data_IF_911339433328
#
_entry.id   IF_911339433328
#
_cell.length_a   1.000
_cell.length_b   1.000
_cell.length_c   1.000
_cell.angle_alpha   90.00
_cell.angle_beta   90.00
_cell.angle_gamma   90.00
#
_symmetry.space_group_name_H-M   'P 1'
#
loop_
_entity.id
_entity.type
_entity.pdbx_description
1 polymer ?
#
# COMPACT_ATOMS: atom_id res chain seq x y z
N UNK A 1 1.09 5.80 -3.81
CA UNK A 1 1.48 6.58 -5.09
C UNK A 1 2.61 6.51 -5.49
N UNK A 2 3.13 5.83 -6.41
CA UNK A 2 3.83 5.43 -7.00
C UNK A 2 4.08 5.68 -9.06
N UNK A 3 3.05 6.48 -9.02
CA UNK A 3 2.02 6.64 -10.47
C UNK A 3 3.29 7.98 -11.03
N UNK A 4 3.14 8.22 -12.47
CA UNK A 4 3.98 9.46 -12.96
C UNK A 4 2.62 10.29 -13.01
N UNK A 5 2.57 11.90 -11.89
CA UNK A 5 1.90 12.40 -11.76
C UNK A 5 2.59 13.82 -12.26
N UNK A 6 1.62 14.64 -13.16
CA UNK A 6 2.10 16.08 -13.38
C UNK A 6 2.90 16.84 -12.56
N UNK A 7 2.16 17.23 -11.43
CA UNK A 7 2.53 17.21 -9.85
C UNK A 7 2.20 17.19 -9.12
N UNK A 8 2.61 16.05 -7.38
CA UNK A 8 2.14 15.73 -6.57
C UNK A 8 2.81 16.49 -5.21
N UNK A 9 1.98 17.44 -4.61
CA UNK A 9 2.57 18.29 -3.62
C UNK A 9 1.51 17.65 -2.32
N UNK A 10 2.51 18.28 -1.00
CA UNK A 10 1.33 17.69 -0.09
C UNK A 10 0.86 18.94 0.33
N UNK A 11 -0.40 19.05 -0.69
CA UNK A 11 -1.47 19.98 -0.56
C UNK A 11 -2.31 19.96 0.70
N UNK A 12 -2.66 18.60 1.30
CA UNK A 12 -2.65 18.40 2.52
C UNK A 12 -2.62 18.88 3.59
N UNK A 13 -1.29 19.68 3.57
CA UNK A 13 -0.61 20.30 4.93
C UNK A 13 -0.82 21.77 5.11
N UNK A 14 -2.03 21.90 3.97
CA UNK A 14 -1.78 23.77 3.79
C UNK A 14 -3.12 24.15 4.11
N UNK A 15 -4.07 23.18 4.92
CA UNK A 15 -4.84 23.73 5.67
C UNK A 15 -6.14 24.06 4.46
N UNK A 16 -6.14 23.63 3.34
CA UNK A 16 -6.59 23.92 1.97
C UNK A 16 -8.06 22.36 2.17
N UNK A 17 -9.05 22.73 1.70
CA UNK A 17 -10.54 21.89 1.73
C UNK A 17 -11.03 21.50 0.56
N UNK A 18 -10.57 22.29 -0.80
CA UNK A 18 -10.86 21.55 -1.89
C UNK A 18 -10.45 22.51 -3.32
N UNK A 19 -11.31 22.02 -4.15
CA UNK A 19 -10.33 22.66 -5.61
C UNK A 19 -11.93 23.43 -6.39
N UNK A 20 -11.54 24.64 -6.68
CA UNK A 20 -12.56 25.28 -7.35
C UNK A 20 -12.57 25.56 -9.10
N UNK A 21 -12.82 25.39 -9.82
CA UNK A 21 -12.77 25.55 -11.30
C UNK A 21 -12.83 27.36 -11.26
N UNK A 22 -12.35 28.06 -12.03
CA UNK A 22 -12.41 29.26 -12.68
C UNK A 22 -12.68 29.65 -13.88
N UNK A 23 -14.19 30.38 -14.19
CA UNK A 23 -13.91 30.70 -15.52
C UNK A 23 -13.17 30.71 -16.54
N UNK A 24 -13.34 30.50 -17.65
CA UNK A 24 -11.95 30.94 -18.71
C UNK A 24 -10.33 30.34 -18.23
N UNK A 25 -10.53 29.43 -17.27
CA UNK A 25 -9.20 28.88 -17.23
C UNK A 25 -8.96 27.32 -17.64
N UNK A 26 -7.78 26.82 -17.84
CA UNK A 26 -7.44 25.75 -18.12
C UNK A 26 -7.54 24.71 -17.20
N UNK A 27 -7.77 23.79 -17.44
CA UNK A 27 -7.88 22.61 -16.38
C UNK A 27 -6.79 21.75 -16.35
N UNK A 28 -6.17 21.73 -15.67
CA UNK A 28 -4.84 20.26 -15.34
C UNK A 28 -5.73 18.75 -14.81
N UNK A 29 -4.88 17.92 -15.04
CA UNK A 29 -5.08 16.79 -14.11
C UNK A 29 -4.63 17.04 -12.61
N UNK A 30 -3.91 17.89 -12.83
CA UNK A 30 -3.12 18.36 -11.00
C UNK A 30 -4.75 18.55 -10.28
N UNK A 31 -5.34 19.46 -10.68
CA UNK A 31 -6.84 19.56 -10.08
C UNK A 31 -7.74 18.60 -9.53
N UNK A 32 -7.72 17.86 -10.19
CA UNK A 32 -8.29 16.23 -9.89
C UNK A 32 -7.48 15.43 -8.64
N UNK A 33 -6.09 15.21 -8.77
CA UNK A 33 -5.10 14.80 -7.74
C UNK A 33 -5.24 15.39 -6.47
N UNK A 34 -5.05 16.97 -6.55
CA UNK A 34 -5.30 17.20 -5.73
C UNK A 34 -6.45 17.40 -4.56
N UNK A 35 -8.05 17.94 -5.61
CA UNK A 35 -8.69 17.20 -5.20
C UNK A 35 -9.45 15.75 -4.51
N UNK A 36 -8.46 14.79 -4.89
CA UNK A 36 -8.29 13.63 -4.13
C UNK A 36 -7.70 13.86 -3.07
N UNK A 37 -6.31 13.98 -3.03
CA UNK A 37 -5.43 14.36 -2.02
C UNK A 37 -6.50 14.65 -0.50
N UNK A 38 -7.22 15.90 -1.14
CA UNK A 38 -7.59 16.85 -0.19
C UNK A 38 -8.97 15.47 0.73
N UNK A 39 -9.47 15.01 -0.25
CA UNK A 39 -10.88 14.69 0.49
C UNK A 39 -10.11 13.28 0.94
N UNK A 40 -9.28 12.55 0.74
CA UNK A 40 -8.70 10.89 1.37
C UNK A 40 -8.05 11.53 2.50
N UNK A 41 -7.49 12.87 2.57
CA UNK A 41 -6.65 12.98 3.84
C UNK A 41 -7.99 13.42 4.85
N UNK A 42 -9.16 14.08 4.31
CA UNK A 42 -10.01 14.33 5.35
C UNK A 42 -11.20 13.54 5.69
N UNK A 43 -10.81 12.32 4.99
CA UNK A 43 -12.01 11.07 5.13
C UNK A 43 -10.90 10.31 6.33
N UNK A 44 -9.91 9.85 6.15
CA UNK A 44 -8.81 9.64 7.07
C UNK A 44 -8.43 10.30 8.44
N UNK A 45 -8.17 11.48 8.27
CA UNK A 45 -7.88 11.94 9.57
C UNK A 45 -9.21 12.28 10.36
N UNK A 46 -10.27 12.25 9.95
CA UNK A 46 -11.49 12.71 10.38
C UNK A 46 -12.35 11.60 11.58
N UNK A 47 -11.92 10.23 10.29
CA UNK A 47 -12.20 8.75 10.82
C UNK A 47 -11.34 8.56 11.62
N UNK A 48 -10.00 8.56 11.68
CA UNK A 48 -9.09 8.34 13.12
C UNK A 48 -9.36 9.01 14.22
N UNK A 49 -9.59 10.59 14.18
CA UNK A 49 -10.11 11.28 15.52
C UNK A 49 -11.28 10.78 15.81
N UNK A 50 -12.27 11.40 14.98
CA UNK A 50 -13.69 10.51 16.00
C UNK A 50 -14.22 9.47 15.96
N UNK A 51 -13.04 8.16 15.92
CA UNK A 51 -13.21 7.03 15.96
C UNK A 51 -12.38 6.73 17.06
N UNK A 52 -11.19 7.24 16.82
CA UNK A 52 -9.65 7.07 17.68
C UNK A 52 -8.83 6.03 16.85
N UNK A 53 -7.32 6.69 17.06
CA UNK A 53 -5.95 6.02 16.53
C UNK A 53 -5.73 4.48 16.78
N UNK A 54 -5.50 3.85 15.91
CA UNK A 54 -5.18 2.35 16.48
C UNK A 54 -6.19 1.57 17.00
N UNK A 55 -7.66 2.08 16.52
CA UNK A 55 -9.29 1.22 16.98
C UNK A 55 -9.47 0.41 15.46
N UNK A 56 -9.59 -0.47 15.65
CA UNK A 56 -10.52 -1.50 14.44
C UNK A 56 -12.15 -1.36 15.22
N UNK A 57 -12.86 -0.22 13.86
CA UNK A 57 -14.30 -0.08 14.22
C UNK A 57 -14.93 -0.62 13.07
N UNK A 58 -16.02 -1.62 13.83
CA UNK A 58 -16.99 -2.42 13.50
C UNK A 58 -18.36 -2.01 13.48
N UNK A 59 -19.22 -1.44 12.67
CA UNK A 59 -20.60 -0.74 12.51
C UNK A 59 -21.52 -1.95 13.77
N UNK A 60 -22.03 -1.10 14.87
CA UNK A 60 -23.07 -2.16 15.53
C UNK A 60 -24.24 -2.53 14.58
N UNK A 61 -24.44 -2.32 13.15
CA UNK A 61 -25.47 -2.75 12.19
C UNK A 61 -25.00 -4.13 11.59
N UNK A 62 -23.54 -4.80 11.67
CA UNK A 62 -22.51 -5.71 11.16
C UNK A 62 -21.81 -5.80 12.45
N UNK A 63 -22.26 -6.74 13.94
CA UNK A 63 -21.31 -6.59 14.51
C UNK A 63 -20.15 -7.66 14.35
N UNK A 64 -20.46 -8.79 13.35
CA UNK A 64 -19.76 -9.96 13.45
C UNK A 64 -19.16 -9.31 12.13
N UNK A 65 -19.03 -8.16 11.10
CA UNK A 65 -17.96 -8.27 10.57
C UNK A 65 -16.75 -8.05 10.75
N UNK A 66 -15.40 -9.00 9.94
CA UNK A 66 -14.54 -9.57 10.16
C UNK A 66 -14.03 -10.03 11.03
N UNK A 67 -14.79 -10.76 11.67
CA UNK A 67 -14.92 -11.85 12.91
C UNK A 67 -14.59 -12.88 12.31
N UNK A 68 -13.57 -13.21 12.70
CA UNK A 68 -12.71 -14.66 12.50
C UNK A 68 -13.64 -15.59 13.02
N UNK A 69 -14.19 -16.56 12.08
CA UNK A 69 -15.23 -17.65 12.39
C UNK A 69 -13.90 -19.33 12.66
N UNK A 70 -13.37 -19.11 12.05
CA UNK A 70 -11.92 -20.91 12.10
C UNK A 70 -11.19 -20.13 10.93
N UNK A 71 -10.22 -20.63 11.86
CA UNK A 71 -8.44 -20.83 10.84
C UNK A 71 -8.42 -22.22 10.26
N UNK A 72 -8.08 -23.30 8.96
CA UNK A 72 -7.37 -24.09 8.97
C UNK A 72 -6.41 -24.40 8.10
N UNK A 73 -5.88 -25.20 7.98
CA UNK A 73 -4.42 -25.84 7.06
C UNK A 73 -5.11 -26.58 6.15
N UNK A 74 -4.58 -25.87 4.66
CA UNK A 74 -4.97 -26.41 3.44
C UNK A 74 -4.14 -26.07 2.76
N UNK A 75 -3.09 -27.59 2.27
CA UNK A 75 -2.22 -27.43 1.40
C UNK A 75 -0.87 -26.68 1.80
N UNK A 76 -0.79 -26.57 3.27
CA UNK A 76 0.43 -26.13 3.66
C UNK A 76 -0.23 -24.47 3.99
N UNK A 77 -1.08 -24.36 3.38
CA UNK A 77 -1.61 -22.61 3.68
C UNK A 77 -2.59 -22.59 4.82
N UNK A 78 -2.63 -21.22 5.82
CA UNK A 78 -3.54 -20.76 6.57
C UNK A 78 -4.47 -20.14 5.70
N UNK A 79 -5.84 -21.11 6.40
CA UNK A 79 -7.24 -20.57 5.43
C UNK A 79 -7.83 -19.84 6.86
N UNK A 80 -8.24 -18.81 6.77
CA UNK A 80 -9.27 -17.92 7.91
C UNK A 80 -10.73 -17.98 7.20
N UNK A 81 -11.70 -18.67 7.75
CA UNK A 81 -13.41 -18.57 7.59
C UNK A 81 -13.84 -17.29 8.17
N UNK A 82 -14.06 -15.88 7.31
CA UNK A 82 -14.44 -15.20 8.35
C UNK A 82 -15.84 -14.16 7.66
N UNK A 83 -16.18 -13.40 8.71
CA UNK A 83 -17.33 -12.82 8.08
C UNK A 83 -17.50 -11.56 7.67
N UNK A 84 -17.73 -11.71 6.19
CA UNK A 84 -17.68 -9.83 5.31
C UNK A 84 -18.45 -8.96 5.86
N UNK A 85 -18.34 -8.11 5.36
CA UNK A 85 -18.63 -6.55 5.92
C UNK A 85 -17.95 -5.47 5.90
N UNK A 86 -17.94 -4.56 6.39
CA UNK A 86 -17.38 -3.15 6.75
C UNK A 86 -17.34 -2.99 7.55
N UNK A 87 -15.72 -1.67 7.90
CA UNK A 87 -15.34 -1.60 9.11
C UNK A 87 -14.13 -0.40 8.87
N UNK A 88 -13.79 0.04 9.96
CA UNK A 88 -12.28 1.03 9.74
C UNK A 88 -11.31 0.40 10.65
N UNK A 89 -10.14 0.52 9.98
CA UNK A 89 -8.93 0.38 10.42
C UNK A 89 -7.74 1.54 10.84
N UNK A 90 -7.62 1.82 12.07
CA UNK A 90 -7.13 3.06 11.92
C UNK A 90 -7.08 4.52 11.21
N UNK A 91 -8.62 4.64 11.25
CA UNK A 91 -9.51 5.50 10.18
C UNK A 91 -9.48 5.29 8.44
N UNK A 92 -9.15 4.19 8.11
CA UNK A 92 -8.99 3.69 7.07
C UNK A 92 -10.04 2.86 6.63
N UNK A 93 -11.06 3.15 6.21
CA UNK A 93 -12.75 2.59 5.50
C UNK A 93 -11.92 1.29 4.59
N UNK A 94 -12.49 -0.03 4.96
CA UNK A 94 -12.62 -0.83 4.61
C UNK A 94 -13.18 -1.82 4.41
N UNK A 95 -13.66 -2.42 3.32
CA UNK A 95 -14.95 -3.79 2.96
C UNK A 95 -14.26 -5.31 2.63
N UNK A 96 -14.78 -6.49 3.24
CA UNK A 96 -14.55 -7.23 3.04
C UNK A 96 -15.85 -8.04 1.91
N UNK A 97 -15.32 -7.90 0.50
CA UNK A 97 -16.52 -8.17 -0.11
C UNK A 97 -16.85 -9.59 0.23
N UNK A 98 -18.15 -10.47 0.03
CA UNK A 98 -18.76 -10.82 0.29
C UNK A 98 -20.43 -11.27 0.99
N UNK A 99 -21.09 -12.20 1.00
CA UNK A 99 -22.28 -12.59 1.53
C UNK A 99 -22.03 -12.78 2.82
N UNK A 100 -22.19 -13.93 3.51
CA UNK A 100 -22.15 -13.46 4.99
C UNK A 100 -20.89 -13.82 5.90
N UNK A 101 -19.94 -15.06 4.74
CA UNK A 101 -18.62 -15.97 5.30
C UNK A 101 -17.66 -15.83 4.26
N UNK A 102 -16.46 -15.68 4.36
CA UNK A 102 -15.58 -15.67 3.33
C UNK A 102 -14.41 -16.07 3.31
N UNK A 103 -13.64 -16.91 2.53
CA UNK A 103 -12.09 -17.49 2.98
C UNK A 103 -11.00 -16.67 2.33
N UNK A 104 -10.10 -16.38 3.38
CA UNK A 104 -8.89 -15.73 2.75
C UNK A 104 -7.69 -16.98 3.35
N UNK A 105 -6.98 -16.44 2.52
CA UNK A 105 -5.07 -17.17 2.56
C UNK A 105 -4.83 -15.87 3.56
N UNK A 106 -4.19 -16.20 5.03
CA UNK A 106 -3.35 -15.92 5.84
C UNK A 106 -1.88 -16.25 5.68
N UNK A 107 -0.94 -15.40 6.21
CA UNK A 107 0.85 -16.00 5.92
C UNK A 107 1.13 -15.32 7.00
N UNK A 108 2.12 -15.91 7.74
CA UNK A 108 3.13 -15.39 8.92
C UNK A 108 3.55 -13.92 8.73
N UNK A 109 3.42 -13.02 9.56
CA UNK A 109 5.14 -12.07 9.53
C UNK A 109 6.10 -12.35 9.13
N UNK A 110 6.70 -11.77 8.92
CA UNK A 110 8.60 -12.31 8.46
C UNK A 110 9.08 -11.40 9.23
N UNK A 111 10.71 -11.58 9.29
CA UNK A 111 11.38 -10.32 10.01
C UNK A 111 11.32 -9.41 8.79
N UNK A 112 11.82 -8.50 9.11
CA UNK A 112 11.78 -8.34 10.74
C UNK A 112 10.91 -7.84 11.80
N UNK A 113 9.86 -8.10 11.56
CA UNK A 113 8.55 -7.79 12.00
C UNK A 113 8.45 -9.41 13.55
N UNK A 114 8.63 -10.02 12.55
CA UNK A 114 8.48 -11.74 13.26
C UNK A 114 10.02 -12.81 13.50
N UNK A 115 10.99 -12.60 13.85
CA UNK A 115 11.66 -13.44 13.84
C UNK A 115 12.15 -14.28 14.93
N UNK A 116 12.16 -15.37 14.91
CA UNK A 116 11.66 -15.94 13.95
C UNK A 116 10.36 -16.04 13.59
N UNK A 117 9.77 -16.02 12.03
CA UNK A 117 8.54 -16.27 11.89
C UNK A 117 7.95 -17.74 12.16
N UNK A 118 6.60 -17.68 12.67
CA UNK A 118 6.00 -18.88 12.85
C UNK A 118 5.65 -19.52 11.65
N UNK A 119 5.74 -20.89 11.80
CA UNK A 119 5.59 -21.93 11.04
C UNK A 119 3.56 -22.04 10.94
N UNK A 120 3.51 -22.27 9.78
CA UNK A 120 2.09 -23.73 10.02
C UNK A 120 2.77 -25.08 10.11
N UNK A 121 3.48 -25.51 9.76
CA UNK A 121 3.59 -26.82 10.65
C UNK A 121 3.64 -26.97 12.25
N UNK A 122 3.71 -25.85 13.25
CA UNK A 122 3.73 -25.44 14.56
C UNK A 122 2.33 -25.41 15.11
N UNK A 123 1.50 -25.25 14.09
CA UNK A 123 -0.58 -25.09 14.22
C UNK A 123 -0.48 -25.93 14.85
N UNK A 124 -1.17 -26.11 16.56
CA UNK A 124 -1.06 -27.12 17.41
C UNK A 124 -2.00 -26.68 18.60
N UNK A 125 -2.54 -27.66 19.35
CA UNK A 125 -3.66 -27.42 20.59
C UNK A 125 -2.36 -26.68 21.43
N UNK A 126 -2.38 -25.44 22.09
CA UNK A 126 -2.11 -24.63 22.84
C UNK A 126 -1.15 -23.59 22.03
N UNK A 127 -1.11 -23.37 21.13
CA UNK A 127 -0.30 -22.65 19.85
C UNK A 127 -1.43 -21.47 19.52
N UNK A 128 -0.99 -20.59 20.06
CA UNK A 128 -1.67 -19.26 19.59
C UNK A 128 -1.09 -18.22 18.58
N UNK A 129 -2.21 -18.18 17.70
CA UNK A 129 -1.57 -17.01 16.96
C UNK A 129 -2.76 -15.70 16.80
N UNK A 130 -2.29 -14.35 16.59
CA UNK A 130 -3.18 -13.01 16.04
C UNK A 130 -3.42 -13.31 14.97
N UNK A 131 -4.20 -12.87 14.62
CA UNK A 131 -4.78 -12.31 13.19
C UNK A 131 -4.59 -11.01 12.84
N UNK A 132 -3.87 -10.46 12.10
CA UNK A 132 -3.68 -9.40 11.50
C UNK A 132 -4.65 -8.80 10.09
N UNK A 133 -5.02 -7.56 10.77
CA UNK A 133 -5.14 -6.89 9.46
C UNK A 133 -4.37 -6.02 8.99
N UNK A 134 -3.77 -6.18 7.97
CA UNK A 134 -2.86 -5.01 7.27
C UNK A 134 -3.82 -4.25 5.93
N UNK A 135 -4.22 -2.78 5.89
CA UNK A 135 -4.86 -2.18 5.42
C UNK A 135 -3.78 -0.88 4.87
N UNK A 136 -3.51 -0.93 3.58
CA UNK A 136 -3.29 0.48 2.75
C UNK A 136 -3.82 0.84 2.18
N UNK A 137 -3.35 2.32 1.48
CA UNK A 137 -3.65 2.72 -0.18
C UNK A 137 -2.94 2.45 -0.99
N UNK A 138 -3.47 1.67 -2.38
CA UNK A 138 -2.39 1.42 -3.03
C UNK A 138 -3.10 2.08 -4.81
N UNK A 139 -2.09 2.65 -5.41
CA UNK A 139 -2.79 3.17 -6.69
C UNK A 139 -2.38 1.61 -7.85
N UNK A 140 -3.70 1.58 -8.75
CA UNK A 140 -4.23 0.31 -9.67
C UNK A 140 -4.10 1.41 -10.75
N UNK A 141 -3.18 0.70 -12.07
CA UNK A 141 -3.15 1.20 -13.28
C UNK A 141 -4.05 -0.09 -14.10
N UNK A 142 -3.68 0.66 -15.90
CA UNK A 142 -4.63 -0.55 -16.68
C UNK A 142 -3.85 -1.98 -16.82
N UNK A 143 -2.77 -2.46 -16.19
CA UNK A 143 -2.38 -3.76 -16.20
C UNK A 143 -2.66 -4.39 -14.80
N UNK A 144 -2.72 -3.63 -14.09
CA UNK A 144 -3.18 -4.35 -12.86
C UNK A 144 -4.64 -4.64 -12.99
N UNK A 145 -5.81 -4.21 -13.28
CA UNK A 145 -7.05 -3.73 -13.09
C UNK A 145 -7.26 -3.67 -14.78
N UNK A 146 -7.18 -4.50 -16.15
CA UNK A 146 -7.04 -3.99 -16.94
C UNK A 146 -9.14 -4.25 -17.49
N UNK A 147 -9.28 -4.70 -17.12
CA UNK A 147 -10.82 -5.07 -17.24
C UNK A 147 -11.99 -3.90 -16.92
N UNK A 148 -11.23 -2.65 -15.95
CA UNK A 148 -12.08 -1.74 -15.65
C UNK A 148 -11.61 -0.38 -16.15
N UNK A 149 -9.82 -0.29 -16.18
CA UNK A 149 -9.05 0.71 -16.15
C UNK A 149 -8.63 1.50 -17.80
N UNK A 150 -8.91 -0.19 -18.63
CA UNK A 150 -8.37 -0.21 -20.23
C UNK A 150 -9.82 0.55 -20.96
N UNK A 151 -9.78 1.32 -21.19
CA UNK A 151 -10.73 1.92 -22.12
C UNK A 151 -11.63 1.19 -23.56
N UNK A 152 -12.66 0.07 -23.37
CA UNK A 152 -12.41 -0.27 -25.00
C UNK A 152 -13.52 0.37 -25.89
N UNK A 153 -13.85 1.43 -25.50
CA UNK A 153 -14.62 2.39 -26.55
C UNK A 153 -13.86 3.14 -27.00
N UNK A 154 -12.48 3.62 -26.71
CA UNK A 154 -11.88 4.51 -27.38
C UNK A 154 -10.26 3.46 -27.87
N UNK A 155 -10.86 2.64 -28.07
CA UNK A 155 -10.09 1.63 -28.63
C UNK A 155 -8.31 1.21 -27.61
N UNK A 156 -8.66 0.86 -26.25
CA UNK A 156 -8.03 0.62 -25.01
C UNK A 156 -7.09 1.25 -24.97
N UNK A 157 -7.27 2.69 -24.52
CA UNK A 157 -5.79 3.55 -23.62
C UNK A 157 -6.02 3.07 -22.29
N UNK A 158 -5.21 3.11 -21.83
CA UNK A 158 -4.66 3.42 -20.10
C UNK A 158 -5.06 4.66 -20.31
N UNK A 159 -6.65 5.48 -19.10
CA UNK A 159 -6.87 6.71 -19.04
C UNK A 159 -6.14 7.23 -17.43
N UNK A 160 -6.39 6.21 -16.47
CA UNK A 160 -6.53 7.32 -15.08
C UNK A 160 -6.24 6.05 -14.09
N UNK A 161 -5.44 5.90 -13.17
CA UNK A 161 -5.28 5.55 -12.05
C UNK A 161 -6.09 5.25 -11.03
N UNK A 162 -6.31 3.97 -10.15
CA UNK A 162 -7.50 4.40 -9.44
C UNK A 162 -6.82 4.04 -7.85
N UNK A 163 -7.08 4.60 -6.73
CA UNK A 163 -6.79 4.39 -5.25
C UNK A 163 -7.67 2.91 -4.84
N UNK A 164 -7.31 2.30 -4.59
CA UNK A 164 -7.46 0.95 -3.84
C UNK A 164 -7.29 1.11 -2.34
N UNK A 165 -8.00 0.90 -1.39
CA UNK A 165 -7.99 0.58 -0.43
C UNK A 165 -8.07 -0.90 0.01
N UNK A 166 -6.53 -1.33 0.21
CA UNK A 166 -6.20 -2.29 -0.21
C UNK A 166 -5.85 -3.03 1.27
N UNK A 167 -6.13 -4.68 1.71
CA UNK A 167 -5.96 -5.10 2.58
C UNK A 167 -5.56 -6.85 2.60
N UNK A 168 -4.74 -7.16 3.65
CA UNK A 168 -4.70 -8.56 3.83
C UNK A 168 -4.62 -9.44 5.27
N UNK A 169 -4.47 -10.39 5.37
CA UNK A 169 -4.69 -10.87 6.46
C UNK A 169 -2.96 -11.61 6.80
N UNK A 170 -2.46 -11.44 8.00
CA UNK A 170 -1.24 -11.74 8.11
C UNK A 170 -1.81 -12.88 9.37
N UNK A 171 -0.71 -13.53 9.88
CA UNK A 171 -0.46 -14.18 11.32
C UNK A 171 0.64 -13.74 11.94
N UNK A 172 0.86 -13.44 13.27
CA UNK A 172 1.38 -12.87 14.13
C UNK A 172 1.50 -14.33 15.46
N UNK A 173 2.97 -14.94 15.63
CA UNK A 173 2.89 -16.43 16.40
C UNK A 173 2.59 -15.81 17.95
N UNK A 174 1.84 -15.89 18.85
CA UNK A 174 1.75 -15.30 20.01
C UNK A 174 2.65 -15.92 20.96
N UNK A 175 3.50 -15.80 21.98
CA UNK A 175 4.36 -16.01 23.42
C UNK A 175 2.77 -16.60 24.21
N UNK A 176 3.31 -16.82 25.63
CA UNK A 176 2.32 -17.18 26.43
C UNK A 176 1.73 -16.10 27.32
N UNK A 177 1.98 -14.99 27.14
CA UNK A 177 2.20 -13.96 27.97
C UNK A 177 1.61 -12.67 26.79
N UNK A 178 1.51 -12.84 25.55
CA UNK A 178 1.17 -11.89 24.47
C UNK A 178 -0.42 -12.53 24.02
N UNK A 179 -1.06 -11.36 23.98
CA UNK A 179 -2.75 -11.37 23.13
C UNK A 179 -2.43 -10.12 22.43
N UNK A 180 -3.59 -9.81 21.81
CA UNK A 180 -4.02 -8.48 20.58
C UNK A 180 -4.48 -7.75 21.10
N UNK A 181 -3.95 -7.11 22.47
CA UNK A 181 -4.04 -5.83 23.21
C UNK A 181 -2.52 -5.15 23.18
N UNK A 182 -1.39 -6.28 23.77
CA UNK A 182 0.04 -6.24 23.98
C UNK A 182 0.98 -6.32 22.99
N UNK A 183 0.43 -7.05 21.59
CA UNK A 183 1.56 -7.07 20.55
C UNK A 183 1.32 -5.65 19.57
N UNK A 184 0.53 -4.78 19.85
CA UNK A 184 0.58 -3.82 18.78
C UNK A 184 2.31 -3.00 19.02
N UNK A 185 3.40 -2.96 20.03
CA UNK A 185 4.26 -2.22 19.72
C UNK A 185 4.99 -2.98 19.08
N UNK A 186 4.64 -4.45 18.84
CA UNK A 186 5.95 -5.56 18.20
C UNK A 186 5.73 -5.19 16.37
N UNK A 187 4.31 -4.51 16.31
CA UNK A 187 3.78 -4.78 14.85
C UNK A 187 4.26 -3.36 14.17
N UNK A 188 4.95 -2.55 14.95
CA UNK A 188 5.67 -1.27 14.92
C UNK A 188 6.76 -1.35 13.85
N UNK A 189 6.80 -0.33 12.71
CA UNK A 189 7.55 -0.49 11.43
C UNK A 189 8.67 0.06 12.27
N UNK A 190 9.91 -0.75 12.10
CA UNK A 190 11.13 -0.19 12.94
C UNK A 190 12.11 0.37 11.28
N UNK A 191 11.48 1.56 11.02
CA UNK A 191 11.95 2.44 9.88
C UNK A 191 13.71 2.04 9.74
N UNK A 192 14.51 2.36 11.13
CA UNK A 192 15.67 2.32 11.38
C UNK A 192 16.83 0.73 11.55
N UNK A 193 15.48 -0.27 10.69
CA UNK A 193 15.83 -1.39 11.07
C UNK A 193 15.51 -1.99 9.40
N UNK A 194 14.98 -1.06 8.51
CA UNK A 194 14.87 -1.59 7.09
C UNK A 194 16.12 -1.02 6.14
N UNK A 195 16.64 -1.92 5.23
CA UNK A 195 17.32 -1.76 4.32
C UNK A 195 17.30 -0.11 3.67
N UNK A 196 18.36 0.76 3.77
CA UNK A 196 18.39 1.56 2.54
C UNK A 196 19.28 1.82 1.58
N UNK A 197 18.69 2.68 0.66
CA UNK A 197 19.06 2.69 -0.48
C UNK A 197 19.75 3.98 -0.86
N UNK A 198 20.71 4.08 -1.56
CA UNK A 198 21.46 5.62 -1.84
C UNK A 198 21.65 5.51 -3.35
N UNK A 199 20.45 6.29 -4.37
CA UNK A 199 20.52 6.64 -6.05
C UNK A 199 21.79 7.95 -5.86
N UNK A 200 22.90 7.81 -6.61
CA UNK A 200 23.79 8.98 -7.03
C UNK A 200 24.15 8.79 -8.69
N UNK A 201 24.01 10.02 -9.13
CA UNK A 201 24.42 10.31 -10.25
C UNK A 201 25.76 9.64 -10.79
N UNK A 202 26.15 9.16 -12.00
CA UNK A 202 27.61 9.31 -12.55
C UNK A 202 28.61 10.93 -12.30
N UNK A 203 29.23 10.67 -12.33
CA UNK A 203 30.10 12.36 -12.76
C UNK A 203 29.93 12.65 -14.36
N UNK A 204 29.69 13.82 -14.34
CA UNK A 204 30.06 14.09 -15.86
C UNK A 204 31.18 13.61 -16.75
N UNK A 205 31.27 13.35 -17.89
CA UNK A 205 32.04 13.16 -18.58
C UNK A 205 32.54 13.78 -19.57
N UNK A 206 33.34 14.80 -19.89
CA UNK A 206 33.04 16.04 -20.95
C UNK A 206 34.26 15.42 -21.78
N UNK A 207 33.64 15.17 -23.15
CA UNK A 207 34.88 15.15 -24.38
C UNK A 207 35.32 16.64 -24.53
N UNK A 208 36.83 16.66 -24.85
CA UNK A 208 37.33 17.69 -24.87
C UNK A 208 37.29 18.41 -26.30
N UNK A 209 37.50 19.71 -26.45
CA UNK A 209 37.29 20.55 -27.97
C UNK A 209 36.84 22.05 -27.76
N UNK A 210 36.62 22.65 -28.89
CA UNK A 210 36.52 24.42 -28.77
C UNK A 210 35.07 24.38 -28.55
N UNK A 211 34.03 23.25 -28.02
CA UNK A 211 32.90 23.75 -27.84
C UNK A 211 32.42 22.14 -26.70
N UNK A 212 32.59 21.79 -25.65
CA UNK A 212 32.41 20.79 -24.93
C UNK A 212 31.17 20.29 -24.69
N UNK A 213 31.34 18.81 -24.90
CA UNK A 213 29.75 18.27 -24.72
C UNK A 213 29.83 17.04 -23.83
N UNK A 214 28.89 17.40 -22.70
CA UNK A 214 28.59 16.16 -21.85
C UNK A 214 28.42 14.66 -22.56
N UNK A 215 29.38 13.68 -22.73
CA UNK A 215 28.94 12.44 -23.42
C UNK A 215 28.07 11.21 -22.65
N UNK A 216 28.41 11.64 -21.41
CA UNK A 216 27.32 10.85 -20.08
C UNK A 216 27.53 11.27 -18.49
N UNK A 217 26.80 11.05 -17.32
CA UNK A 217 26.31 11.43 -16.46
C UNK A 217 26.03 12.84 -16.61
N UNK A 218 25.83 13.39 -14.77
CA UNK A 218 25.95 14.57 -14.64
C UNK A 218 24.60 15.49 -15.00
N UNK A 219 23.72 14.49 -15.12
CA UNK A 219 22.36 15.15 -15.91
C UNK A 219 22.01 16.91 -15.09
N UNK A 220 21.97 17.41 -16.06
CA UNK A 220 21.58 19.07 -15.85
C UNK A 220 20.34 19.72 -16.38
N UNK A 221 19.55 18.79 -17.69
CA UNK A 221 18.63 19.00 -18.06
C UNK A 221 17.18 19.28 -17.84
N UNK A 222 16.60 19.31 -18.51
CA UNK A 222 14.99 20.04 -17.74
C UNK A 222 13.96 18.42 -17.75
N UNK A 223 14.36 17.13 -18.20
CA UNK A 223 14.32 16.38 -18.40
C UNK A 223 13.56 15.46 -16.99
N UNK A 224 12.46 15.76 -17.15
CA UNK A 224 11.69 14.71 -15.36
C UNK A 224 12.26 13.44 -16.11
N UNK A 225 12.94 13.28 -14.82
CA UNK A 225 13.67 11.50 -14.82
C UNK A 225 13.25 10.69 -13.44
N UNK A 226 11.82 10.07 -14.17
CA UNK A 226 11.28 9.18 -12.54
C UNK A 226 11.72 7.98 -12.91
N UNK A 227 12.71 7.72 -11.75
CA UNK A 227 12.78 6.30 -11.44
C UNK A 227 11.89 5.42 -10.70
N UNK A 228 11.84 4.45 -11.22
CA UNK A 228 10.20 3.58 -10.57
C UNK A 228 11.66 2.33 -10.28
N UNK A 229 11.74 1.64 -8.93
CA UNK A 229 12.89 0.48 -8.26
C UNK A 229 12.05 0.26 -7.83
N UNK A 230 11.74 -1.30 -7.83
CA UNK A 230 10.80 -2.31 -7.32
C UNK A 230 11.67 -3.55 -7.58
N UNK A 231 11.40 -4.07 -5.81
CA UNK A 231 12.27 -5.33 -5.30
C UNK A 231 11.23 -6.24 -5.47
N UNK A 232 12.25 -7.16 -6.84
CA UNK A 232 10.63 -8.72 -6.47
C UNK A 232 12.22 -9.84 -5.80
N UNK A 233 10.94 -10.90 -5.26
CA UNK A 233 11.46 -11.67 -4.53
C UNK A 233 11.31 -12.86 -5.79
N UNK A 234 12.83 -12.87 -6.07
CA UNK A 234 13.09 -14.69 -8.00
C UNK A 234 13.64 -15.58 -7.01
N UNK A 235 13.80 -16.56 -7.56
CA UNK A 235 13.13 -18.54 -7.30
C UNK A 235 14.40 -18.79 -6.22
N UNK A 236 15.47 -17.94 -5.99
CA UNK A 236 16.71 -18.38 -5.41
C UNK A 236 16.89 -17.09 -4.22
N UNK A 237 16.15 -16.60 -3.01
CA UNK A 237 16.25 -16.01 -2.16
C UNK A 237 17.45 -14.84 -2.72
N UNK A 238 17.72 -14.45 -3.78
CA UNK A 238 18.54 -12.99 -3.84
C UNK A 238 17.28 -12.43 -4.42
N UNK A 239 17.35 -11.16 -4.02
CA UNK A 239 16.65 -9.87 -4.39
C UNK A 239 16.83 -9.37 -5.81
N UNK A 240 16.02 -9.15 -6.61
CA UNK A 240 16.26 -8.38 -7.93
C UNK A 240 15.63 -7.15 -8.17
N UNK A 241 16.20 -6.44 -8.79
CA UNK A 241 15.76 -4.68 -8.86
C UNK A 241 15.10 -5.06 -10.18
N UNK A 242 13.99 -4.56 -10.10
CA UNK A 242 13.38 -4.09 -11.20
C UNK A 242 13.25 -2.44 -11.28
N UNK A 243 13.69 -1.96 -12.55
CA UNK A 243 13.83 -0.86 -12.69
C UNK A 243 13.15 0.01 -14.33
N UNK A 244 12.26 0.67 -14.02
CA UNK A 244 12.45 1.71 -15.55
C UNK A 244 12.36 2.79 -15.44
N UNK A 245 12.94 3.40 -16.80
CA UNK A 245 13.34 4.73 -17.10
C UNK A 245 11.39 5.17 -17.71
N UNK A 246 11.17 6.57 -17.38
CA UNK A 246 9.75 6.78 -18.30
C UNK A 246 10.32 7.74 -18.35
#
# INVERSE_FOLDING_TARGET
>A
MKGDFSRWDKIQEQNLNGVLHQQGRVLLDRDWNDQTQLTINWQDSAAKQIIGANVAAISTQEPNAFKVIRATVNEGKVKLKIHSGQGWADGLAVTLPGELTVTRTATYLEPPIQDPSGKVSDINNGIRDAVILEVWREELNGFQMPETLIEPALGGPDTTERVLTSMRFRLFRLATDEDCHNITDKLKDGVNKKGKLTVSLQDPTATGGDCPVVEGGGYTGFEHQLYRIEIAQVKDNVPMFKWSQF
#
